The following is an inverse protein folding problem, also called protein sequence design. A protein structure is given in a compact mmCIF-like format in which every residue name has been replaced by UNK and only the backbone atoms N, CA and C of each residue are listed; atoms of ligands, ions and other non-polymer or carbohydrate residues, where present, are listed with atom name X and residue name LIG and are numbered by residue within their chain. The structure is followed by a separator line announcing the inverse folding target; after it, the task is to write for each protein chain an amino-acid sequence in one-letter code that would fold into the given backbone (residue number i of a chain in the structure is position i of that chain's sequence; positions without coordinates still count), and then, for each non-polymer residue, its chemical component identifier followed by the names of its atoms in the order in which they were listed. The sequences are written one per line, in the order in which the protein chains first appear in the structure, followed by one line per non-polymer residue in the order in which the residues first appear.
data_IF_352934606255
#
_entry.id   IF_352934606255
#
_cell.length_a   1.000
_cell.length_b   1.000
_cell.length_c   1.000
_cell.angle_alpha   90.00
_cell.angle_beta   90.00
_cell.angle_gamma   90.00
#
_symmetry.space_group_name_H-M   'P 1'
#
loop_
_entity.id
_entity.type
_entity.pdbx_description
1 polymer ?
#
# COMPACT_ATOMS: atom_id res chain seq x y z
N UNK A 1 18.11 -1.28 8.03
CA UNK A 1 16.82 -2.14 8.03
C UNK A 1 15.88 -1.69 6.71
N UNK A 2 15.65 -2.88 6.40
CA UNK A 2 15.05 -2.89 4.90
C UNK A 2 13.73 -1.96 4.49
N UNK A 3 14.34 -0.75 3.56
CA UNK A 3 13.03 0.40 2.90
C UNK A 3 11.54 -0.23 3.26
N UNK A 4 10.87 -0.30 4.27
CA UNK A 4 9.37 -0.62 4.00
C UNK A 4 9.04 0.41 3.66
N UNK A 5 9.26 1.64 4.12
CA UNK A 5 8.10 2.87 3.60
C UNK A 5 8.46 3.03 1.80
N UNK A 6 7.37 3.81 1.75
CA UNK A 6 6.64 4.50 0.19
C UNK A 6 7.98 5.28 0.22
N UNK A 7 8.52 6.15 1.14
CA UNK A 7 9.02 7.82 0.64
C UNK A 7 10.35 7.57 1.84
N UNK A 8 11.42 7.36 1.56
CA UNK A 8 12.80 7.71 2.45
C UNK A 8 12.55 8.87 3.45
N UNK A 9 13.31 9.19 4.53
CA UNK A 9 13.17 10.10 5.65
C UNK A 9 13.66 11.03 4.76
N UNK A 10 14.82 10.86 4.38
CA UNK A 10 15.43 11.98 3.30
C UNK A 10 15.08 12.16 1.77
N UNK A 11 14.33 11.76 1.27
CA UNK A 11 12.92 12.72 0.40
C UNK A 11 12.10 13.25 0.88
N UNK A 12 11.58 13.10 2.35
CA UNK A 12 10.73 13.63 3.13
C UNK A 12 11.14 15.30 3.53
N UNK A 13 12.62 14.40 3.75
CA UNK A 13 13.17 16.34 4.33
C UNK A 13 13.72 16.67 3.19
N UNK A 14 13.63 16.49 2.29
CA UNK A 14 13.79 17.60 0.96
C UNK A 14 12.35 18.06 1.08
N UNK A 15 11.47 17.33 0.89
CA UNK A 15 10.08 17.98 0.67
C UNK A 15 9.62 19.04 1.32
N UNK A 16 10.06 18.63 2.70
CA UNK A 16 9.79 19.73 3.67
C UNK A 16 10.71 20.55 3.57
N UNK A 17 11.65 21.08 3.06
CA UNK A 17 12.93 21.87 2.62
C UNK A 17 13.46 21.63 4.10
N UNK A 18 13.61 20.79 4.61
CA UNK A 18 14.19 20.88 6.09
C UNK A 18 16.18 19.88 5.80
N UNK A 19 16.81 20.71 6.48
CA UNK A 19 17.97 20.44 6.13
C UNK A 19 18.94 19.04 6.34
N UNK A 20 19.57 18.15 5.64
CA UNK A 20 19.68 16.66 5.49
C UNK A 20 20.15 16.06 7.05
N UNK A 21 21.21 17.10 7.04
CA UNK A 21 22.09 17.22 8.60
C UNK A 21 21.23 17.62 9.71
N UNK A 22 20.22 18.23 9.78
CA UNK A 22 19.05 18.68 11.03
C UNK A 22 18.58 16.91 11.25
N UNK A 23 18.41 16.39 12.68
CA UNK A 23 18.03 15.79 12.70
C UNK A 23 17.39 15.54 13.97
N UNK A 24 16.87 16.79 14.15
CA UNK A 24 16.05 17.51 15.48
C UNK A 24 14.80 16.93 15.31
N UNK A 25 13.93 16.69 14.19
CA UNK A 25 12.55 16.10 13.67
C UNK A 25 12.47 14.74 13.36
N UNK A 26 13.36 13.77 13.18
CA UNK A 26 13.93 12.95 12.28
C UNK A 26 12.44 11.32 12.77
N UNK A 27 12.78 11.16 14.56
CA UNK A 27 11.51 10.60 14.90
C UNK A 27 10.21 10.62 14.56
N UNK A 28 9.78 11.84 14.37
CA UNK A 28 8.53 12.42 14.43
C UNK A 28 8.76 12.21 12.89
N UNK A 29 9.51 12.23 11.59
CA UNK A 29 8.59 12.54 10.73
C UNK A 29 8.59 10.81 10.26
N UNK A 30 9.70 10.08 10.66
CA UNK A 30 9.52 8.75 10.61
C UNK A 30 8.15 8.02 11.05
N UNK A 31 7.54 8.35 11.94
CA UNK A 31 6.46 8.15 12.49
C UNK A 31 5.53 8.63 11.52
N UNK A 32 5.50 9.80 11.14
CA UNK A 32 4.24 10.61 9.93
C UNK A 32 4.59 9.57 8.69
N UNK A 33 5.82 9.37 8.25
CA UNK A 33 6.33 8.12 7.41
C UNK A 33 5.32 6.82 7.09
N UNK A 34 5.78 6.12 8.32
CA UNK A 34 5.22 5.06 8.79
C UNK A 34 3.46 5.09 8.57
N UNK A 35 2.41 6.13 8.97
CA UNK A 35 1.59 6.37 8.82
C UNK A 35 0.85 6.47 7.38
N UNK A 36 1.76 7.53 6.88
CA UNK A 36 1.10 7.50 5.45
C UNK A 36 1.57 6.35 4.32
N UNK A 37 2.33 5.82 4.94
CA UNK A 37 2.14 4.50 4.20
C UNK A 37 0.97 3.19 4.21
N UNK A 38 0.67 3.62 5.57
CA UNK A 38 -0.74 2.47 6.05
C UNK A 38 -1.81 3.35 5.49
N UNK A 39 -2.19 4.79 5.47
CA UNK A 39 -3.01 5.37 3.96
C UNK A 39 -3.40 4.85 2.90
N UNK A 40 -1.97 5.49 2.59
CA UNK A 40 -1.47 4.91 0.98
C UNK A 40 -2.14 3.48 0.73
N UNK A 41 -1.82 2.72 1.25
CA UNK A 41 -1.61 1.09 1.09
C UNK A 41 -3.17 0.83 1.57
N UNK A 42 -4.06 1.18 2.33
CA UNK A 42 -5.37 1.08 2.14
C UNK A 42 -5.84 1.20 0.84
N UNK A 43 -5.51 2.18 0.19
CA UNK A 43 -5.83 2.91 -1.35
C UNK A 43 -5.51 2.07 -2.43
N UNK A 44 -4.68 1.65 -2.56
CA UNK A 44 -3.60 0.94 -3.61
C UNK A 44 -3.27 -0.16 -3.26
N UNK A 45 -3.76 -0.59 -2.37
CA UNK A 45 -2.55 -2.14 -2.23
C UNK A 45 -1.35 -2.22 -1.79
N UNK A 46 -0.74 -3.16 -0.94
CA UNK A 46 0.01 -3.28 -0.42
C UNK A 46 1.19 -3.09 -1.65
N UNK A 47 2.52 -1.81 -1.33
CA UNK A 47 3.45 -1.32 -1.62
C UNK A 47 4.65 -1.87 -1.59
N UNK A 48 5.19 -1.98 -0.52
CA UNK A 48 6.08 -2.71 -0.09
C UNK A 48 6.09 -4.50 -0.21
N UNK A 49 6.90 -5.04 -0.92
CA UNK A 49 6.82 -6.59 -0.80
C UNK A 49 6.84 -7.52 0.47
N UNK A 50 5.90 -7.71 0.60
CA UNK A 50 5.82 -8.75 1.10
C UNK A 50 5.69 -10.51 1.17
N UNK A 51 6.20 -10.67 2.20
CA UNK A 51 6.06 -12.17 1.90
C UNK A 51 4.45 -12.70 2.18
N UNK A 52 3.42 -13.34 1.85
CA UNK A 52 2.28 -13.74 2.26
C UNK A 52 2.34 -15.26 2.09
N UNK A 53 1.66 -16.11 3.50
CA UNK A 53 0.85 -17.47 2.86
C UNK A 53 -0.34 -17.37 3.18
N UNK A 54 -0.98 -18.14 1.63
CA UNK A 54 -2.41 -18.69 1.92
C UNK A 54 -2.85 -19.83 1.55
N UNK A 55 -3.76 -20.39 2.22
CA UNK A 55 -4.28 -21.39 2.45
C UNK A 55 -5.51 -21.19 1.27
N UNK A 56 -5.76 -22.66 0.75
CA UNK A 56 -6.85 -22.41 0.05
C UNK A 56 -7.01 -23.78 -0.62
N UNK A 57 -8.70 -23.46 -0.55
CA UNK A 57 -9.35 -25.28 -0.76
C UNK A 57 -9.57 -26.14 -2.20
N UNK A 58 -8.95 -27.00 -2.43
CA UNK A 58 -8.86 -27.68 -3.55
C UNK A 58 -9.96 -27.95 -4.58
N UNK A 59 -9.97 -28.46 -5.32
CA UNK A 59 -11.04 -28.88 -6.58
C UNK A 59 -12.04 -28.03 -7.17
N UNK A 60 -11.39 -26.58 -7.25
CA UNK A 60 -12.02 -25.36 -7.39
C UNK A 60 -11.16 -24.75 -8.67
N UNK A 61 -11.59 -24.16 -9.54
CA UNK A 61 -10.59 -23.82 -10.80
C UNK A 61 -9.07 -23.11 -10.16
N UNK A 62 -9.05 -22.05 -11.18
CA UNK A 62 -8.08 -20.75 -11.09
C UNK A 62 -8.10 -20.95 -9.10
N UNK A 63 -7.06 -20.63 -8.55
CA UNK A 63 -6.71 -20.11 -7.35
C UNK A 63 -6.54 -18.66 -7.21
N UNK A 64 -7.36 -17.91 -6.84
CA UNK A 64 -7.17 -16.07 -6.89
C UNK A 64 -6.32 -15.88 -5.32
N UNK A 65 -5.42 -15.32 -5.59
CA UNK A 65 -4.57 -14.87 -4.94
C UNK A 65 -5.12 -13.78 -3.99
N UNK A 66 -5.18 -13.85 -2.88
CA UNK A 66 -6.63 -12.62 -2.63
C UNK A 66 -5.68 -11.39 -1.94
N UNK A 67 -4.03 -11.15 -2.04
CA UNK A 67 -3.70 -9.64 -1.83
C UNK A 67 -2.74 -9.32 -3.19
N UNK A 68 -3.13 -9.22 -3.48
CA UNK A 68 -2.78 -8.57 -5.22
C UNK A 68 -1.92 -6.99 -4.84
N UNK A 69 -1.34 -6.58 -5.34
CA UNK A 69 -0.47 -7.26 -7.19
C UNK A 69 0.96 -8.54 -6.36
N UNK A 70 0.56 -9.47 -7.02
CA UNK A 70 1.27 -10.50 -6.73
C UNK A 70 2.82 -10.34 -8.13
N UNK A 71 3.82 -10.19 -6.85
CA UNK A 71 5.18 -10.35 -7.58
C UNK A 71 5.84 -11.20 -8.18
N UNK A 72 5.70 -12.19 -7.33
CA UNK A 72 6.04 -13.58 -7.70
C UNK A 72 5.88 -14.95 -6.46
N UNK A 73 5.27 -16.30 -7.07
CA UNK A 73 5.18 -17.33 -6.18
C UNK A 73 6.55 -18.07 -6.15
N UNK A 74 6.52 -17.71 -4.47
CA UNK A 74 7.77 -18.94 -3.75
C UNK A 74 7.72 -20.11 -3.93
N UNK A 75 6.36 -20.79 -3.22
CA UNK A 75 6.13 -22.16 -3.37
C UNK A 75 4.32 -22.54 -3.33
N UNK A 76 4.59 -23.42 -3.92
CA UNK A 76 3.16 -24.37 -4.23
C UNK A 76 3.32 -25.48 -3.26
N UNK A 77 2.31 -25.85 -2.26
CA UNK A 77 2.26 -26.62 -1.91
C UNK A 77 0.49 -27.55 -1.56
N UNK A 78 0.85 -28.92 -2.21
CA UNK A 78 -1.06 -29.44 -2.40
C UNK A 78 -0.42 -30.72 -2.01
N UNK A 79 -1.66 -30.91 -0.87
CA UNK A 79 -1.47 -32.09 -0.40
C UNK A 79 -0.78 -32.20 0.86
N UNK A 80 -0.09 -31.23 1.05
CA UNK A 80 1.40 -31.30 1.80
C UNK A 80 2.67 -31.95 0.97
N UNK A 81 2.63 -31.67 -0.29
CA UNK A 81 3.61 -32.13 -0.93
C UNK A 81 4.02 -30.58 -2.15
N UNK A 82 5.38 -30.30 -2.36
CA UNK A 82 5.95 -28.94 -2.30
C UNK A 82 5.97 -29.40 -3.97
N UNK A 83 5.30 -28.69 -4.54
CA UNK A 83 5.26 -28.53 -6.94
C UNK A 83 6.43 -28.11 -7.02
N UNK A 84 7.41 -28.36 -7.91
CA UNK A 84 8.51 -27.97 -8.22
C UNK A 84 7.70 -27.25 -9.81
N UNK A 85 6.77 -28.02 -10.13
CA UNK A 85 5.98 -27.68 -11.87
C UNK A 85 4.85 -28.20 -11.21
N UNK A 86 4.24 -28.59 -12.89
CA UNK A 86 2.42 -28.83 -12.58
C UNK A 86 1.73 -27.53 -12.48
N UNK A 87 2.29 -26.36 -12.14
CA UNK A 87 1.47 -25.06 -12.29
C UNK A 87 1.96 -24.15 -13.05
N UNK A 88 1.40 -22.86 -13.29
CA UNK A 88 1.14 -21.01 -13.84
C UNK A 88 0.40 -20.38 -13.01
N UNK A 89 1.12 -19.01 -12.95
CA UNK A 89 0.65 -17.88 -12.83
C UNK A 89 0.83 -16.83 -13.40
N UNK A 90 -0.70 -15.91 -13.66
CA UNK A 90 -1.03 -15.07 -14.34
C UNK A 90 -2.05 -14.09 -13.88
N UNK A 91 -1.61 -12.89 -13.10
CA UNK A 91 -1.92 -11.94 -13.23
C UNK A 91 -2.75 -12.29 -11.43
N UNK A 92 -2.36 -12.85 -10.52
CA UNK A 92 -3.00 -13.17 -9.18
C UNK A 92 -3.76 -14.31 -8.95
N UNK A 93 -4.00 -15.46 -10.41
CA UNK A 93 -4.60 -16.90 -10.43
C UNK A 93 -3.25 -17.62 -10.49
N UNK A 94 -3.82 -18.87 -9.77
CA UNK A 94 -2.68 -19.88 -9.80
C UNK A 94 -4.03 -20.87 -10.98
N UNK A 95 -2.85 -21.53 -11.58
CA UNK A 95 -3.33 -22.70 -12.30
C UNK A 95 -2.95 -24.02 -12.22
N UNK A 96 -3.66 -24.56 -12.21
CA UNK A 96 -2.90 -26.05 -12.06
C UNK A 96 -2.73 -27.11 -13.34
N UNK A 97 -1.61 -26.94 -13.89
CA UNK A 97 -1.28 -27.96 -15.24
C UNK A 97 -1.29 -28.98 -15.26
N UNK A 98 -2.47 -29.94 -15.78
CA UNK A 98 -3.26 -30.90 -16.65
C UNK A 98 -4.35 -31.40 -15.53
N UNK A 99 -5.21 -30.22 -15.19
CA UNK A 99 -6.68 -30.55 -14.00
C UNK A 99 -6.31 -29.33 -13.54
N UNK A 100 -7.51 -30.06 -12.23
CA UNK A 100 -8.03 -29.31 -11.48
C UNK A 100 -6.64 -29.49 -9.88
N UNK A 101 -6.79 -28.79 -8.74
CA UNK A 101 -6.17 -28.85 -7.81
C UNK A 101 -6.75 -30.04 -7.29
N UNK A 102 -5.32 -30.61 -6.27
CA UNK A 102 -5.86 -31.75 -5.18
C UNK A 102 -6.82 -31.77 -4.28
N UNK A 103 -8.22 -32.49 -4.28
CA UNK A 103 -9.53 -32.02 -3.54
C UNK A 103 -8.90 -31.95 -1.93
N UNK A 104 -10.02 -31.29 -0.89
CA UNK A 104 -9.68 -31.20 0.53
C UNK A 104 -9.61 -29.49 1.25
N UNK A 105 -10.36 -29.63 2.02
CA UNK A 105 -10.22 -28.40 2.51
C UNK A 105 -8.88 -28.02 2.87
N UNK A 106 -8.37 -26.75 2.99
CA UNK A 106 -6.99 -26.35 2.99
C UNK A 106 -6.07 -26.96 2.21
N UNK A 107 -6.35 -27.77 0.86
CA UNK A 107 -5.31 -28.82 0.65
C UNK A 107 -4.36 -28.16 -0.60
N UNK A 108 -4.25 -26.79 -0.54
CA UNK A 108 -3.16 -25.92 -1.48
C UNK A 108 -2.29 -25.12 -0.47
N UNK A 109 -1.37 -24.85 -0.04
CA UNK A 109 -1.19 -23.62 0.53
C UNK A 109 0.34 -23.01 -0.66
N UNK A 110 0.18 -21.66 -0.77
CA UNK A 110 0.92 -21.17 -1.35
C UNK A 110 1.70 -19.64 -0.65
N UNK A 111 2.73 -19.81 -0.73
CA UNK A 111 3.79 -18.94 -0.19
C UNK A 111 4.67 -17.75 -1.33
N UNK A 112 3.69 -16.61 -1.65
CA UNK A 112 4.33 -15.47 -2.73
C UNK A 112 4.28 -13.77 -2.15
N UNK A 113 5.46 -13.62 -2.84
CA UNK A 113 5.42 -12.22 -2.31
C UNK A 113 4.18 -11.18 -3.06
N UNK A 114 3.63 -10.56 -2.51
CA UNK A 114 2.71 -9.12 -2.64
C UNK A 114 3.16 -8.27 -2.58
N UNK A 115 3.05 -7.12 -3.44
CA UNK A 115 3.50 -5.92 -3.40
C UNK A 115 4.09 -5.34 -4.67
N UNK A 116 4.44 -4.10 -5.02
CA UNK A 116 4.65 -3.64 -6.41
C UNK A 116 5.91 -3.13 -6.15
N UNK A 117 6.30 -3.73 -8.11
CA UNK A 117 8.13 -4.42 -8.29
C UNK A 117 8.59 -2.47 -8.01
N UNK A 118 7.94 -1.99 -8.26
CA UNK A 118 8.42 -0.60 -8.65
C UNK A 118 7.13 0.37 -7.58
N UNK A 119 7.73 1.62 -6.95
CA UNK A 119 6.90 2.18 -6.52
C UNK A 119 6.16 3.14 -7.77
N UNK A 120 5.56 3.38 -8.55
CA UNK A 120 5.47 4.68 -9.29
C UNK A 120 5.43 6.33 -8.54
N UNK A 121 5.91 7.07 -9.48
CA UNK A 121 6.46 8.18 -9.07
C UNK A 121 5.24 8.81 -8.53
N UNK A 122 3.95 8.62 -9.26
CA UNK A 122 2.77 9.16 -8.90
C UNK A 122 2.53 8.84 -7.26
N UNK A 123 2.68 7.89 -6.60
CA UNK A 123 2.66 6.88 -5.42
C UNK A 123 3.34 7.85 -4.22
N UNK A 124 4.36 8.11 -5.20
CA UNK A 124 5.58 8.97 -3.87
C UNK A 124 5.44 10.11 -3.95
N UNK A 125 4.78 10.73 -4.82
CA UNK A 125 4.58 12.24 -5.00
C UNK A 125 2.92 12.29 -4.32
N UNK A 126 2.13 11.63 -4.07
CA UNK A 126 1.09 11.33 -3.52
C UNK A 126 1.48 11.27 -1.81
N UNK A 127 2.42 10.78 -1.33
CA UNK A 127 2.83 10.30 -0.28
C UNK A 127 3.90 11.45 0.57
N UNK A 128 4.44 12.31 -0.77
CA UNK A 128 5.02 13.24 0.07
C UNK A 128 4.14 14.07 0.13
N UNK A 129 3.23 14.59 -0.56
CA UNK A 129 2.15 15.60 0.01
C UNK A 129 1.64 15.42 0.97
N UNK A 130 1.41 14.09 1.24
CA UNK A 130 0.68 13.89 2.56
C UNK A 130 1.41 13.84 3.74
N UNK A 131 2.41 13.79 3.74
CA UNK A 131 3.40 13.65 4.87
C UNK A 131 3.47 15.31 5.11
N UNK A 132 3.74 16.54 3.79
CA UNK A 132 3.70 17.66 3.61
C UNK A 132 2.24 18.51 4.14
N UNK A 133 1.50 17.58 3.85
CA UNK A 133 0.06 18.44 4.34
C UNK A 133 -0.32 18.08 5.92
N UNK A 134 0.22 16.95 6.52
CA UNK A 134 -0.20 16.74 7.92
C UNK A 134 0.88 16.99 8.81
N UNK A 135 2.15 17.55 8.74
CA UNK A 135 3.36 17.76 9.10
C UNK A 135 3.12 19.08 9.14
N UNK A 136 3.03 19.97 8.20
CA UNK A 136 3.28 21.47 8.23
C UNK A 136 2.47 21.99 9.36
N UNK A 137 1.52 21.85 9.75
CA UNK A 137 0.47 22.60 10.36
C UNK A 137 1.20 22.28 12.01
N UNK A 138 2.14 21.70 12.26
CA UNK A 138 2.53 21.26 13.73
C UNK A 138 4.04 22.28 14.11
N UNK A 139 4.44 22.86 12.84
CA UNK A 139 5.18 23.56 12.81
C UNK A 139 5.22 24.91 13.27
N UNK A 140 3.79 25.19 13.43
CA UNK A 140 3.90 26.68 13.78
C UNK A 140 3.46 27.71 12.86
N UNK A 141 1.89 28.20 12.38
CA UNK A 141 1.61 28.78 11.64
C UNK A 141 -0.10 28.56 11.51
N UNK A 142 -0.54 30.04 11.27
CA UNK A 142 -2.23 29.39 11.17
C UNK A 142 -2.58 29.27 9.69
N UNK A 143 -2.29 27.80 9.42
CA UNK A 143 -2.47 27.50 7.85
C UNK A 143 -3.93 27.02 8.32
N UNK A 144 -5.07 27.26 7.81
CA UNK A 144 -5.89 27.12 7.71
C UNK A 144 -6.02 26.46 6.47
N UNK A 145 -6.60 25.07 6.25
CA UNK A 145 -6.52 24.50 4.83
C UNK A 145 -8.00 24.86 4.01
N UNK A 146 -8.45 26.27 4.55
CA UNK A 146 -9.59 26.56 4.29
C UNK A 146 -9.81 27.97 3.92
N UNK A 147 -8.53 28.68 3.31
CA UNK A 147 -8.70 30.18 3.14
C UNK A 147 -8.95 30.05 1.53
N UNK A 148 -10.31 29.69 1.63
CA UNK A 148 -11.67 29.95 0.41
C UNK A 148 -12.70 30.65 0.96
N UNK A 149 -12.96 31.89 0.31
CA UNK A 149 -13.77 33.09 1.11
C UNK A 149 -14.75 32.26 0.38
N UNK A 150 -15.44 31.50 0.95
CA UNK A 150 -16.88 30.83 0.59
C UNK A 150 -17.55 30.64 2.12
N UNK A 151 -18.33 31.26 2.20
CA UNK A 151 -18.80 31.09 3.90
C UNK A 151 -19.93 30.19 4.00
N UNK A 152 -19.94 28.86 3.24
CA UNK A 152 -20.47 27.92 4.06
C UNK A 152 -20.07 26.37 3.61
N UNK A 153 -19.33 25.88 4.17
CA UNK A 153 -18.39 24.83 4.34
C UNK A 153 -17.33 24.78 5.49
N UNK A 154 -17.39 24.28 6.53
CA UNK A 154 -16.03 24.12 7.69
C UNK A 154 -16.07 24.58 9.02
N UNK A 155 -16.58 24.31 9.90
CA UNK A 155 -17.40 25.02 11.23
C UNK A 155 -15.58 24.56 11.61
N UNK A 156 -14.87 26.18 12.20
CA UNK A 156 -13.35 26.10 13.02
C UNK A 156 -13.71 25.11 14.29
N UNK A 157 -13.08 24.11 14.60
CA UNK A 157 -12.81 23.41 15.57
C UNK A 157 -13.38 21.76 15.33
N UNK A 158 -13.33 21.27 14.21
CA UNK A 158 -14.16 19.77 14.05
C UNK A 158 -12.59 19.41 14.32
N UNK A 159 -12.58 18.61 15.80
CA UNK A 159 -11.08 17.80 15.68
C UNK A 159 -11.78 16.99 14.53
N UNK A 160 -10.33 16.87 13.13
CA UNK A 160 -10.09 15.72 12.45
C UNK A 160 -9.88 14.43 12.85
N UNK A 161 -11.06 13.73 13.35
CA UNK A 161 -10.71 12.24 13.67
C UNK A 161 -10.58 11.84 12.56
N UNK A 162 -8.85 11.57 12.16
CA UNK A 162 -8.60 11.13 10.94
C UNK A 162 -7.57 11.85 9.96
N UNK A 163 -6.42 10.64 9.06
CA UNK A 163 -5.13 11.54 8.38
C UNK A 163 -6.19 12.30 7.40
N UNK A 164 -5.59 13.76 6.86
CA UNK A 164 -6.30 14.33 6.22
C UNK A 164 -5.49 14.08 4.54
N UNK A 165 -6.38 13.80 3.84
CA UNK A 165 -6.34 13.08 2.48
C UNK A 165 -6.64 14.18 1.69
N UNK A 166 -6.01 15.07 1.16
CA UNK A 166 -6.51 15.62 0.00
C UNK A 166 -7.07 15.45 -1.32
N UNK A 167 -7.84 16.27 -2.20
CA UNK A 167 -8.16 15.43 -3.66
C UNK A 167 -7.30 15.50 -4.46
N UNK A 168 -6.26 16.36 -4.68
CA UNK A 168 -5.62 15.90 -5.18
C UNK A 168 -4.40 14.82 -4.96
N UNK A 169 -4.33 14.56 -4.12
CA UNK A 169 -3.79 12.94 -3.49
C UNK A 169 -4.61 12.32 -4.08
N UNK A 170 -5.77 11.62 -3.83
CA UNK A 170 -6.98 10.59 -4.42
C UNK A 170 -6.52 10.79 -6.06
N UNK A 171 -6.64 12.10 -6.60
CA UNK A 171 -6.78 11.95 -8.05
C UNK A 171 -4.98 11.69 -8.75
N UNK A 172 -4.25 11.26 -7.60
CA UNK A 172 -2.90 11.03 -8.11
C UNK A 172 -3.18 9.18 -8.15
N UNK A 173 -3.75 8.79 -6.68
CA UNK A 173 -4.13 7.34 -6.27
C UNK A 173 -5.10 6.53 -7.04
N UNK A 174 -5.97 7.43 -7.76
CA UNK A 174 -7.23 6.78 -8.74
C UNK A 174 -6.68 5.97 -9.36
N UNK A 175 -5.74 5.79 -10.54
CA UNK A 175 -5.45 5.30 -11.73
C UNK A 175 -4.69 3.81 -11.04
N UNK A 176 -4.25 3.84 -9.75
CA UNK A 176 -3.76 2.90 -8.89
C UNK A 176 -4.64 2.07 -7.92
N UNK A 177 -5.74 2.95 -7.54
CA UNK A 177 -6.52 2.40 -6.79
C UNK A 177 -6.97 0.77 -7.30
N UNK A 178 -7.36 -0.25 -6.59
CA UNK A 178 -7.20 -1.75 -6.47
C UNK A 178 -8.95 -1.94 -6.47
N UNK A 179 -9.64 -0.85 -5.89
CA UNK A 179 -10.98 -1.16 -5.43
C UNK A 179 -11.99 -0.22 -6.88
N UNK A 180 -11.65 0.08 -7.69
CA UNK A 180 -12.21 0.98 -8.60
C UNK A 180 -13.01 0.13 -9.68
N UNK A 181 -12.90 -1.46 -9.54
CA UNK A 181 -14.29 -1.85 -9.91
C UNK A 181 -14.75 -2.83 -9.23
N UNK A 182 -15.16 -2.74 -7.65
CA UNK A 182 -15.84 -3.38 -6.94
C UNK A 182 -17.13 -2.34 -6.25
N UNK A 183 -18.03 -1.97 -7.18
CA UNK A 183 -19.07 -1.06 -6.68
C UNK A 183 -20.70 -1.68 -7.43
#
# INVERSE_FOLDING_TARGET
MADTDIVALAEAKKQLNIAADDTSQDDELQLYIEAVTEVVEQVVGPVAPRTVTEVHDGRTGPLVLRRPPVLSVTSVTEAGIVLTDGWSTAGGLLYRLGGRWAGGQGGVTVIYQAGRASTAAAIKLAAKELVMVNYRPQLGGDYSPFDTDSPDEGVPGEVRLGFFVPNRVRDLLAPHDQYAGIG
#
